data_IF_473617335434
#
_entry.id   IF_473617335434
#
_cell.length_a   1.000
_cell.length_b   1.000
_cell.length_c   1.000
_cell.angle_alpha   90.00
_cell.angle_beta   90.00
_cell.angle_gamma   90.00
#
_symmetry.space_group_name_H-M   'P 1'
#
loop_
_entity.id
_entity.type
_entity.pdbx_description
1 polymer ?
#
# COMPACT_ATOMS: atom_id res chain seq x y z
N UNK A 1 -51.09 -29.85 -5.48
CA UNK A 1 -50.00 -30.41 -5.12
C UNK A 1 -49.06 -30.29 -6.10
N UNK A 2 -48.50 -29.00 -6.51
CA UNK A 2 -47.81 -28.88 -7.58
C UNK A 2 -46.32 -28.13 -6.84
N UNK A 3 -45.22 -29.08 -6.59
CA UNK A 3 -44.07 -28.67 -6.51
C UNK A 3 -43.01 -27.52 -7.26
N UNK A 4 -43.19 -26.38 -7.28
CA UNK A 4 -42.12 -25.32 -8.29
C UNK A 4 -40.85 -26.07 -7.62
N UNK A 5 -40.33 -27.00 -8.96
CA UNK A 5 -39.05 -26.80 -8.70
C UNK A 5 -38.18 -25.57 -8.94
N UNK A 6 -37.65 -24.25 -8.43
CA UNK A 6 -36.88 -23.66 -8.76
C UNK A 6 -35.61 -23.83 -9.30
N UNK A 7 -35.83 -24.34 -10.21
CA UNK A 7 -34.22 -24.96 -10.83
C UNK A 7 -33.33 -23.29 -10.93
N UNK A 8 -32.45 -23.03 -10.55
CA UNK A 8 -31.54 -22.05 -11.00
C UNK A 8 -31.33 -21.68 -12.67
N UNK A 9 -31.80 -21.37 -13.31
CA UNK A 9 -31.01 -21.81 -14.91
C UNK A 9 -29.59 -21.14 -14.88
N UNK A 10 -28.92 -21.91 -14.75
CA UNK A 10 -27.20 -21.27 -14.86
C UNK A 10 -27.43 -20.51 -16.25
N UNK A 11 -26.98 -19.55 -16.12
CA UNK A 11 -26.88 -18.77 -17.25
C UNK A 11 -25.37 -19.23 -18.27
N UNK A 12 -25.50 -19.50 -19.56
CA UNK A 12 -24.85 -19.92 -20.18
C UNK A 12 -23.28 -19.14 -20.15
N UNK A 13 -22.38 -19.88 -20.19
CA UNK A 13 -21.09 -19.24 -20.15
C UNK A 13 -21.10 -18.97 -21.53
N UNK A 14 -20.91 -17.34 -21.62
CA UNK A 14 -20.71 -16.74 -23.06
C UNK A 14 -19.77 -16.60 -23.59
N UNK A 15 -18.16 -17.24 -22.91
CA UNK A 15 -17.40 -17.52 -23.38
C UNK A 15 -16.75 -18.80 -23.56
N UNK A 16 -16.42 -19.42 -24.74
CA UNK A 16 -16.01 -20.84 -24.98
C UNK A 16 -14.78 -20.82 -24.58
N UNK A 17 -14.39 -21.98 -23.33
CA UNK A 17 -13.26 -22.16 -23.34
C UNK A 17 -12.83 -21.65 -21.36
N UNK A 18 -14.00 -21.06 -20.99
CA UNK A 18 -14.09 -20.46 -19.57
C UNK A 18 -13.70 -20.92 -18.30
N UNK A 19 -14.05 -22.83 -18.52
CA UNK A 19 -13.39 -24.02 -17.71
C UNK A 19 -12.17 -24.10 -17.69
N UNK A 20 -11.87 -24.13 -18.62
CA UNK A 20 -10.28 -24.41 -19.34
C UNK A 20 -9.36 -23.28 -19.03
N UNK A 21 -9.81 -22.23 -19.13
CA UNK A 21 -9.10 -20.50 -18.92
C UNK A 21 -9.10 -21.09 -17.21
N UNK A 22 -10.27 -20.81 -16.48
CA UNK A 22 -10.63 -21.24 -14.91
C UNK A 22 -9.75 -21.94 -14.16
N UNK A 23 -9.32 -23.12 -15.29
CA UNK A 23 -8.62 -23.75 -14.39
C UNK A 23 -6.91 -23.68 -14.36
N UNK A 24 -6.97 -23.43 -15.81
CA UNK A 24 -5.20 -22.74 -15.84
C UNK A 24 -4.85 -21.78 -15.04
N UNK A 25 -5.48 -20.71 -14.88
CA UNK A 25 -5.57 -19.99 -13.90
C UNK A 25 -5.41 -20.25 -12.17
N UNK A 26 -6.09 -21.22 -11.95
CA UNK A 26 -6.71 -21.59 -10.47
C UNK A 26 -5.16 -22.22 -10.21
N UNK A 27 -4.82 -23.38 -10.98
CA UNK A 27 -3.79 -23.96 -11.20
C UNK A 27 -2.16 -23.21 -10.78
N UNK A 28 -2.15 -22.26 -11.91
CA UNK A 28 -1.35 -20.85 -11.20
C UNK A 28 -1.04 -20.72 -10.37
N UNK A 29 -2.07 -19.82 -10.22
CA UNK A 29 -1.88 -18.99 -9.12
C UNK A 29 -2.07 -19.85 -7.64
N UNK A 30 -2.74 -21.34 -7.65
CA UNK A 30 -1.97 -21.88 -6.54
C UNK A 30 -0.84 -22.70 -6.06
N UNK A 31 -0.01 -22.51 -7.72
CA UNK A 31 1.50 -23.19 -7.96
C UNK A 31 2.55 -21.91 -7.57
N UNK A 32 2.31 -20.47 -7.95
CA UNK A 32 2.98 -19.62 -7.80
C UNK A 32 2.98 -18.48 -6.47
N UNK A 33 1.28 -18.68 -6.11
CA UNK A 33 1.44 -17.91 -4.86
C UNK A 33 1.09 -18.89 -3.76
N UNK A 34 -0.20 -19.51 -3.64
CA UNK A 34 -0.14 -20.85 -2.28
C UNK A 34 0.62 -21.68 -2.29
N UNK A 35 1.47 -21.85 -2.96
CA UNK A 35 2.56 -23.12 -2.02
C UNK A 35 3.55 -22.38 -1.58
N UNK A 36 4.51 -21.77 -2.15
CA UNK A 36 5.16 -20.87 -1.41
C UNK A 36 4.89 -20.61 0.06
N UNK A 37 3.46 -19.57 -0.01
CA UNK A 37 2.88 -19.21 1.14
C UNK A 37 2.29 -20.39 2.22
N UNK A 38 2.11 -21.49 1.71
CA UNK A 38 2.02 -22.43 1.84
C UNK A 38 3.37 -23.10 3.06
N UNK A 39 4.36 -23.37 2.50
CA UNK A 39 5.79 -23.21 3.14
C UNK A 39 5.88 -22.39 4.45
N UNK A 40 5.53 -21.34 4.20
CA UNK A 40 5.78 -20.75 5.76
C UNK A 40 4.78 -21.13 6.61
N UNK A 41 4.03 -21.42 6.49
CA UNK A 41 2.76 -22.23 7.30
C UNK A 41 3.27 -23.78 8.02
N UNK A 42 4.12 -24.33 7.30
CA UNK A 42 4.43 -25.77 7.48
C UNK A 42 5.79 -25.60 8.54
N UNK A 43 6.61 -24.54 8.01
CA UNK A 43 7.79 -24.47 8.73
C UNK A 43 7.67 -23.35 10.05
N UNK A 44 6.50 -22.88 9.97
CA UNK A 44 5.88 -22.10 11.71
C UNK A 44 5.47 -23.20 12.47
N UNK A 45 4.50 -24.46 11.73
CA UNK A 45 3.17 -25.66 12.56
C UNK A 45 4.71 -26.60 13.59
N UNK A 46 5.89 -26.79 12.54
CA UNK A 46 7.03 -27.88 13.33
C UNK A 46 7.68 -27.03 14.77
N UNK A 47 7.51 -25.42 14.19
CA UNK A 47 8.15 -24.94 16.09
C UNK A 47 7.42 -25.15 16.75
N UNK A 48 7.18 -25.40 18.21
CA UNK A 48 6.89 -25.72 18.79
C UNK A 48 5.87 -24.53 19.43
N UNK A 49 4.40 -24.63 19.85
CA UNK A 49 3.69 -23.60 20.23
C UNK A 49 3.96 -22.16 21.27
N UNK A 50 5.43 -23.23 22.11
CA UNK A 50 6.00 -22.14 22.96
C UNK A 50 6.65 -21.82 22.43
N UNK A 51 7.97 -21.88 21.53
CA UNK A 51 8.87 -21.49 21.50
C UNK A 51 8.23 -20.58 20.06
N UNK A 52 7.52 -20.73 19.44
CA UNK A 52 6.45 -19.95 18.57
C UNK A 52 6.08 -18.33 19.82
N UNK A 53 5.29 -18.66 20.28
CA UNK A 53 4.82 -17.72 21.39
C UNK A 53 6.00 -16.85 21.93
N UNK A 54 6.89 -17.19 22.05
CA UNK A 54 8.53 -16.64 22.37
C UNK A 54 9.47 -15.99 21.77
N UNK A 55 9.26 -16.37 20.25
CA UNK A 55 9.59 -15.85 19.56
C UNK A 55 9.08 -14.39 18.71
N UNK A 56 7.39 -14.46 18.94
CA UNK A 56 6.79 -13.31 17.87
C UNK A 56 6.40 -11.96 19.39
N UNK A 57 6.62 -12.52 20.76
CA UNK A 57 6.38 -11.55 21.66
C UNK A 57 8.21 -11.18 22.14
N UNK A 58 8.85 -11.72 21.88
CA UNK A 58 9.92 -11.23 21.67
C UNK A 58 10.09 -9.59 21.67
N UNK A 59 10.45 -8.29 23.05
CA UNK A 59 10.93 -6.93 22.58
C UNK A 59 10.91 -6.30 21.18
N UNK A 60 12.29 -7.01 20.88
CA UNK A 60 12.75 -6.38 19.61
C UNK A 60 11.54 -6.80 18.25
N UNK A 61 10.80 -8.03 18.02
CA UNK A 61 10.09 -8.64 17.36
C UNK A 61 8.62 -7.50 17.56
N UNK A 62 8.50 -7.46 19.00
CA UNK A 62 7.08 -6.45 18.85
C UNK A 62 7.59 -5.17 17.94
N UNK A 63 8.45 -4.52 18.77
CA UNK A 63 9.18 -2.99 18.28
C UNK A 63 9.34 -2.88 16.89
N UNK A 64 9.73 -4.19 16.09
CA UNK A 64 9.72 -4.50 14.56
C UNK A 64 8.52 -4.22 13.72
N UNK A 65 6.85 -4.96 14.49
CA UNK A 65 6.20 -4.81 13.99
C UNK A 65 5.26 -3.54 14.55
N UNK A 66 5.03 -2.84 15.47
CA UNK A 66 5.20 -0.81 15.50
C UNK A 66 5.22 -0.40 14.56
N UNK A 67 6.86 -0.70 13.97
CA UNK A 67 7.65 0.43 13.63
C UNK A 67 6.87 0.16 11.63
N UNK A 68 6.99 -0.82 11.86
CA UNK A 68 6.85 -1.48 10.29
C UNK A 68 5.20 -1.11 9.92
N UNK A 69 4.15 -1.20 10.75
CA UNK A 69 3.11 -1.14 10.25
C UNK A 69 2.54 0.59 10.56
N UNK A 70 3.64 1.26 11.92
CA UNK A 70 3.00 2.17 12.20
C UNK A 70 4.31 3.70 11.11
N UNK A 71 5.03 3.21 10.09
CA UNK A 71 5.45 3.83 9.25
C UNK A 71 4.44 3.42 7.98
N UNK A 72 4.69 2.39 7.30
CA UNK A 72 3.94 2.42 6.30
C UNK A 72 2.53 3.20 6.52
N UNK A 73 1.63 3.10 7.41
CA UNK A 73 0.48 3.67 7.57
C UNK A 73 0.49 5.06 7.55
N UNK A 74 1.75 5.66 8.54
CA UNK A 74 1.92 7.16 8.26
C UNK A 74 2.18 7.26 6.49
N UNK A 75 2.93 6.63 6.42
CA UNK A 75 3.41 7.18 4.78
C UNK A 75 2.26 6.73 3.68
N UNK A 76 1.29 5.94 3.93
CA UNK A 76 -0.03 5.89 3.14
C UNK A 76 -0.94 6.70 3.25
N UNK A 77 -0.42 7.47 4.45
CA UNK A 77 -1.65 8.27 5.15
C UNK A 77 -1.37 10.19 3.90
N UNK A 78 0.29 10.13 4.16
CA UNK A 78 0.91 11.38 3.97
C UNK A 78 0.77 11.28 2.10
N UNK A 79 0.64 9.81 1.53
CA UNK A 79 0.62 9.46 0.24
C UNK A 79 -1.33 10.23 0.14
N UNK A 80 -1.51 9.83 0.43
CA UNK A 80 -3.84 9.79 0.57
C UNK A 80 -3.70 11.38 0.57
N UNK A 81 -2.70 11.80 1.02
CA UNK A 81 -3.06 13.56 1.16
C UNK A 81 -2.23 14.42 -0.06
N UNK A 82 -0.90 14.03 -0.09
CA UNK A 82 0.06 14.95 -1.25
C UNK A 82 -0.31 14.16 -2.30
N UNK A 83 -0.79 12.79 -2.43
CA UNK A 83 -1.47 12.72 -3.77
C UNK A 83 -2.33 12.94 -4.69
N UNK A 84 -3.56 12.89 -3.58
CA UNK A 84 -4.44 14.02 -4.07
C UNK A 84 -4.10 15.24 -4.40
N UNK A 85 -3.47 15.55 -3.73
CA UNK A 85 -3.03 17.14 -4.19
C UNK A 85 -1.90 16.93 -5.52
N UNK A 86 -1.46 16.65 -5.80
CA UNK A 86 -0.93 16.11 -7.07
C UNK A 86 -1.72 15.47 -8.20
N UNK A 87 -2.60 14.76 -8.37
CA UNK A 87 -3.23 14.16 -8.84
C UNK A 87 -4.59 15.66 -9.40
N UNK A 88 -4.66 16.38 -8.43
CA UNK A 88 -5.89 17.73 -8.82
C UNK A 88 -4.53 18.59 -9.68
N UNK A 89 -3.18 18.57 -9.37
CA UNK A 89 -2.45 19.98 -9.87
C UNK A 89 -2.71 19.06 -11.08
N UNK A 90 -2.20 17.88 -11.83
CA UNK A 90 -1.88 17.50 -13.00
C UNK A 90 -3.53 17.56 -13.49
N UNK A 91 -4.25 16.96 -13.49
CA UNK A 91 -5.81 17.21 -14.09
C UNK A 91 -5.97 17.96 -14.36
N UNK A 92 -6.36 19.43 -13.30
CA UNK A 92 -6.94 20.63 -13.17
C UNK A 92 -6.23 21.45 -13.97
N UNK A 93 -5.13 21.99 -13.93
CA UNK A 93 -4.00 22.81 -14.35
C UNK A 93 -3.13 22.34 -15.73
N UNK A 94 -2.99 23.73 -16.13
CA UNK A 94 -2.13 23.39 -17.31
C UNK A 94 -1.21 24.47 -17.37
N UNK A 95 0.10 23.73 -17.14
CA UNK A 95 1.38 24.41 -16.94
C UNK A 95 2.64 24.06 -17.38
N UNK A 96 3.87 24.92 -18.08
CA UNK A 96 4.76 24.41 -18.64
C UNK A 96 5.37 22.91 -18.29
N UNK A 97 5.98 22.23 -18.00
CA UNK A 97 6.11 20.67 -17.77
C UNK A 97 5.76 19.67 -16.97
N UNK A 98 4.24 19.97 -17.21
CA UNK A 98 3.07 18.90 -17.07
C UNK A 98 3.63 17.54 -17.35
N UNK A 99 4.13 16.99 -18.57
CA UNK A 99 4.47 15.86 -18.90
C UNK A 99 5.91 15.41 -18.11
N UNK A 100 6.41 16.12 -17.66
CA UNK A 100 7.90 15.48 -16.97
C UNK A 100 7.07 15.75 -15.57
N UNK A 101 6.83 16.38 -15.13
CA UNK A 101 5.98 16.29 -13.55
C UNK A 101 4.87 14.73 -13.47
N UNK A 102 4.09 14.81 -14.46
CA UNK A 102 3.29 13.61 -14.44
C UNK A 102 4.35 12.43 -14.71
N UNK A 103 4.94 12.26 -15.45
CA UNK A 103 6.61 11.10 -15.79
C UNK A 103 7.52 10.66 -14.26
N UNK A 104 7.38 12.19 -13.70
CA UNK A 104 8.46 12.21 -12.73
C UNK A 104 7.48 11.33 -11.17
N UNK A 105 6.11 11.24 -11.01
CA UNK A 105 5.29 10.68 -10.25
C UNK A 105 5.41 9.11 -10.78
N UNK A 106 5.75 8.26 -11.20
CA UNK A 106 6.62 7.17 -12.09
C UNK A 106 7.70 6.77 -11.53
N UNK A 107 8.41 7.93 -11.29
CA UNK A 107 9.70 7.39 -10.70
C UNK A 107 10.33 6.66 -10.06
N UNK A 108 9.70 6.12 -8.92
CA UNK A 108 9.58 5.09 -7.86
C UNK A 108 8.88 3.91 -8.64
N UNK A 109 8.46 3.78 -9.44
CA UNK A 109 8.40 2.20 -10.46
C UNK A 109 9.14 1.65 -11.11
N UNK A 110 10.07 3.23 -11.91
CA UNK A 110 11.33 3.29 -12.90
C UNK A 110 12.79 2.69 -11.63
N UNK A 111 12.97 3.09 -10.86
CA UNK A 111 13.53 2.78 -10.01
C UNK A 111 14.21 1.90 -9.18
N UNK A 112 15.11 0.79 -9.43
CA UNK A 112 15.02 -0.13 -8.07
C UNK A 112 15.34 0.58 -6.40
N UNK A 113 14.75 -0.21 -5.82
CA UNK A 113 14.38 0.52 -4.05
C UNK A 113 15.83 0.65 -3.82
N UNK A 114 16.88 -0.01 -4.12
CA UNK A 114 17.93 0.23 -3.09
C UNK A 114 18.54 1.40 -3.47
N UNK A 115 18.16 1.39 -5.14
CA UNK A 115 19.42 2.71 -5.81
C UNK A 115 17.99 4.19 -5.12
N UNK A 116 16.96 4.04 -5.08
CA UNK A 116 15.89 5.24 -4.01
C UNK A 116 16.53 5.32 -2.62
N UNK A 117 16.85 4.17 -2.20
CA UNK A 117 17.26 4.28 -0.74
C UNK A 117 18.45 4.82 -0.42
N UNK A 118 19.77 4.64 -1.27
CA UNK A 118 20.83 4.67 -0.91
C UNK A 118 20.36 6.57 -1.66
N UNK A 119 19.94 6.95 -2.57
CA UNK A 119 19.59 8.09 -2.74
C UNK A 119 19.50 9.23 -1.77
N UNK A 120 18.49 8.54 -1.37
CA UNK A 120 17.72 9.53 -0.36
C UNK A 120 18.43 8.88 1.23
N UNK A 121 18.80 8.18 1.42
CA UNK A 121 19.92 8.46 2.62
C UNK A 121 21.00 9.64 2.14
N UNK A 122 21.77 9.66 1.24
CA UNK A 122 22.66 10.88 0.58
C UNK A 122 22.53 11.65 0.76
N UNK A 123 21.29 12.39 0.21
CA UNK A 123 20.00 13.67 0.78
C UNK A 123 19.84 13.58 1.47
N UNK A 124 19.61 12.93 2.89
CA UNK A 124 18.78 12.90 4.05
C UNK A 124 20.29 12.87 5.37
N UNK A 125 21.34 12.37 4.90
CA UNK A 125 22.22 12.18 6.00
C UNK A 125 22.73 13.79 6.37
N UNK A 126 23.42 14.02 7.60
CA UNK A 126 23.51 15.94 8.05
C UNK A 126 24.89 16.18 6.82
N UNK A 127 25.35 15.71 6.23
CA UNK A 127 26.13 16.43 5.45
C UNK A 127 25.48 16.51 4.25
N UNK A 128 24.34 15.77 3.91
CA UNK A 128 23.70 15.74 2.69
C UNK A 128 23.06 16.60 2.13
N UNK A 129 22.78 17.38 0.78
CA UNK A 129 22.10 18.34 0.17
C UNK A 129 20.75 19.08 0.86
N UNK A 130 19.78 18.26 1.80
CA UNK A 130 18.75 18.41 2.17
C UNK A 130 19.10 18.35 4.00
N UNK A 131 19.67 17.54 4.14
CA UNK A 131 19.93 17.13 5.53
C UNK A 131 20.80 18.02 6.17
N UNK A 132 21.86 18.79 5.86
CA UNK A 132 22.31 19.92 6.13
C UNK A 132 21.83 20.78 6.60
N UNK A 133 20.80 21.55 6.34
CA UNK A 133 19.84 22.53 6.43
C UNK A 133 18.80 22.27 7.80
N UNK A 134 18.69 21.29 7.88
CA UNK A 134 17.87 20.48 8.59
C UNK A 134 17.89 20.19 10.04
N UNK A 135 17.74 21.11 11.06
CA UNK A 135 18.14 21.15 13.13
C UNK A 135 18.48 19.60 13.03
N UNK A 136 17.82 18.82 13.05
CA UNK A 136 17.69 17.43 13.14
C UNK A 136 17.50 16.30 12.06
N UNK A 137 17.78 15.35 12.88
CA UNK A 137 18.32 13.81 11.49
C UNK A 137 17.11 13.36 11.26
N UNK A 138 16.92 12.46 9.60
CA UNK A 138 16.10 12.53 9.14
C UNK A 138 16.99 11.14 9.02
N UNK A 139 18.21 10.55 8.09
CA UNK A 139 18.35 9.28 7.79
C UNK A 139 19.08 9.02 9.53
N UNK A 140 18.70 7.35 9.41
CA UNK A 140 18.84 6.10 10.40
C UNK A 140 17.67 6.69 11.66
N UNK A 141 16.87 7.03 11.14
CA UNK A 141 15.20 7.46 12.07
C UNK A 141 14.41 7.03 11.31
N UNK A 142 13.08 6.89 12.56
CA UNK A 142 11.86 6.23 12.01
C UNK A 142 11.41 6.96 10.81
N UNK A 143 11.27 8.65 10.61
CA UNK A 143 11.24 9.40 10.06
C UNK A 143 11.79 9.21 8.81
N UNK A 144 13.42 8.88 8.65
CA UNK A 144 13.82 8.43 7.22
C UNK A 144 12.97 7.57 6.54
N UNK A 145 12.87 6.43 7.38
CA UNK A 145 11.71 5.22 6.88
C UNK A 145 10.50 5.82 6.48
N UNK A 146 9.55 6.73 6.93
CA UNK A 146 8.49 7.33 6.67
C UNK A 146 8.43 7.91 5.05
N UNK A 147 9.89 8.74 4.89
CA UNK A 147 9.91 9.53 3.67
C UNK A 147 10.40 8.67 2.74
N UNK A 148 10.75 7.46 2.63
CA UNK A 148 11.44 6.71 1.84
C UNK A 148 10.33 5.59 1.45
N UNK A 149 9.30 5.56 2.39
CA UNK A 149 8.19 4.53 2.25
C UNK A 149 7.04 5.41 1.65
N UNK A 150 6.41 6.44 1.92
CA UNK A 150 6.02 7.57 1.06
C UNK A 150 6.55 7.93 -0.13
N UNK A 151 7.62 8.18 -0.81
CA UNK A 151 8.65 8.19 -2.33
C UNK A 151 7.77 6.95 -3.14
N UNK A 152 7.94 5.45 -2.31
CA UNK A 152 7.56 4.86 -3.05
C UNK A 152 6.16 4.24 -3.15
N UNK A 153 5.49 4.34 -2.65
CA UNK A 153 4.18 4.74 -1.96
C UNK A 153 2.94 5.88 -3.06
N UNK A 154 4.10 6.90 -3.13
CA UNK A 154 3.10 8.25 -4.11
C UNK A 154 2.48 7.85 -5.04
N UNK A 155 3.02 6.93 -6.12
CA UNK A 155 2.10 7.09 -7.23
C UNK A 155 0.89 6.14 -7.24
N UNK A 156 0.81 4.89 -6.71
CA UNK A 156 -0.27 4.34 -6.20
C UNK A 156 -1.75 5.17 -6.01
N UNK A 157 -1.18 6.44 -5.50
CA UNK A 157 -2.40 6.98 -4.70
C UNK A 157 -2.54 8.13 -6.28
N UNK A 158 -1.83 8.60 -6.91
CA UNK A 158 -1.74 9.79 -8.00
C UNK A 158 -2.05 9.12 -8.80
N UNK A 159 -2.20 7.60 -9.43
CA UNK A 159 -2.43 6.65 -10.51
C UNK A 159 -4.38 6.26 -10.24
N UNK A 160 -4.04 6.18 -9.02
CA UNK A 160 -5.82 5.52 -8.55
C UNK A 160 -6.45 6.50 -8.74
N UNK A 161 -6.57 7.97 -8.39
CA UNK A 161 -7.19 9.18 -8.05
C UNK A 161 -7.43 10.28 -9.54
N UNK A 162 -6.34 10.18 -10.12
CA UNK A 162 -6.12 10.89 -11.52
C UNK A 162 -7.15 10.16 -12.84
N UNK A 163 -7.54 9.51 -12.98
CA UNK A 163 -8.56 8.62 -13.90
C UNK A 163 -10.10 9.33 -13.55
N UNK A 164 -10.12 9.11 -11.93
CA UNK A 164 -11.21 9.29 -11.40
C UNK A 164 -11.64 11.04 -11.68
N UNK A 165 -10.62 11.66 -11.68
CA UNK A 165 -10.46 12.99 -11.31
C UNK A 165 -10.87 13.47 -12.79
N UNK A 166 -9.96 12.78 -14.21
CA UNK A 166 -10.54 13.20 -15.29
C UNK A 166 -11.64 12.75 -16.01
N UNK A 167 -12.50 11.96 -15.24
CA UNK A 167 -13.75 11.47 -15.68
C UNK A 167 -15.05 12.19 -14.83
N UNK A 168 -14.42 13.42 -14.33
CA UNK A 168 -15.48 14.25 -13.49
C UNK A 168 -15.58 15.13 -14.51
N UNK A 169 -16.93 15.40 -15.17
CA UNK A 169 -17.16 16.73 -15.69
C UNK A 169 -16.87 17.82 -15.86
N UNK A 170 -16.22 19.10 -16.15
CA UNK A 170 -16.63 20.81 -15.71
C UNK A 170 -17.09 21.03 -15.36
N UNK A 171 -18.75 20.84 -16.35
CA UNK A 171 -19.51 21.23 -16.04
C UNK A 171 -20.63 21.08 -14.72
N UNK A 172 -20.05 19.81 -14.20
CA UNK A 172 -20.57 19.69 -12.69
C UNK A 172 -19.80 21.26 -11.67
N UNK A 173 -18.69 21.46 -11.94
CA UNK A 173 -18.09 22.79 -11.01
C UNK A 173 -18.63 23.51 -11.31
N UNK A 174 -19.46 24.39 -12.43
CA UNK A 174 -19.73 24.69 -13.39
C UNK A 174 -21.19 25.53 -12.56
N UNK A 175 -21.54 24.31 -12.79
CA UNK A 175 -23.53 23.86 -12.37
C UNK A 175 -23.18 24.56 -10.96
N UNK A 176 -22.22 23.91 -10.31
CA UNK A 176 -22.15 23.94 -8.45
C UNK A 176 -22.05 25.43 -7.98
N UNK A 177 -21.14 26.60 -8.86
CA UNK A 177 -20.94 27.61 -8.86
C UNK A 177 -22.12 28.57 -9.41
N UNK A 178 -22.36 28.27 -10.33
CA UNK A 178 -23.88 28.98 -10.43
C UNK A 178 -25.24 28.81 -9.55
N UNK A 179 -24.84 27.42 -8.68
CA UNK A 179 -26.21 27.60 -7.49
C UNK A 179 -25.61 28.36 -6.60
N UNK A 180 -24.32 29.23 -6.46
CA UNK A 180 -23.71 29.65 -5.43
C UNK A 180 -22.70 29.29 -4.40
N UNK A 181 -22.25 27.79 -4.80
CA UNK A 181 -21.33 27.21 -4.10
C UNK A 181 -20.06 27.98 -4.11
N UNK A 182 -19.45 27.93 -2.87
CA UNK A 182 -17.80 28.23 -3.16
C UNK A 182 -16.86 27.22 -3.80
N UNK A 183 -15.72 27.55 -4.21
CA UNK A 183 -14.82 26.02 -4.47
C UNK A 183 -14.74 25.08 -3.83
N UNK A 184 -14.57 25.81 -2.15
CA UNK A 184 -14.38 25.05 -0.98
C UNK A 184 -15.66 23.82 -0.89
N UNK A 185 -16.92 23.96 -1.16
CA UNK A 185 -17.88 23.52 -1.09
C UNK A 185 -17.88 22.96 -1.99
N UNK A 186 -18.03 23.14 -3.34
CA UNK A 186 -18.08 22.57 -4.61
C UNK A 186 -16.74 20.96 -4.27
N UNK A 187 -15.87 21.49 -3.56
CA UNK A 187 -14.50 20.42 -3.51
C UNK A 187 -15.17 19.40 -2.70
N UNK A 188 -15.66 19.58 -1.15
CA UNK A 188 -16.04 18.92 -0.02
C UNK A 188 -17.26 18.15 -0.40
N UNK A 189 -18.58 18.77 -0.98
CA UNK A 189 -19.70 18.52 -1.15
C UNK A 189 -20.00 17.63 -2.82
N UNK A 190 -19.36 17.80 -3.07
CA UNK A 190 -19.60 17.17 -4.84
C UNK A 190 -18.34 16.12 -5.50
N UNK A 191 -17.01 16.90 -5.66
CA UNK A 191 -15.91 16.18 -6.26
C UNK A 191 -15.40 15.61 -4.80
N UNK A 192 -14.99 15.43 -3.86
CA UNK A 192 -14.51 14.77 -2.80
C UNK A 192 -15.18 13.70 -2.57
N UNK A 193 -16.14 13.26 -2.50
CA UNK A 193 -17.28 12.07 -2.46
C UNK A 193 -17.42 11.15 -3.58
N UNK A 194 -16.79 12.12 -4.75
CA UNK A 194 -16.94 10.79 -6.34
C UNK A 194 -15.31 10.02 -6.34
N UNK A 195 -14.65 11.09 -5.82
CA UNK A 195 -13.09 10.68 -5.75
C UNK A 195 -12.72 9.53 -4.19
N UNK A 196 -13.12 10.00 -3.37
CA UNK A 196 -12.91 9.08 -2.23
C UNK A 196 -12.76 7.71 -1.81
N UNK A 197 -13.48 6.68 -3.01
CA UNK A 197 -13.27 5.18 -3.28
C UNK A 197 -11.95 5.15 -3.64
N UNK A 198 -11.42 5.84 -5.09
CA UNK A 198 -10.05 5.89 -5.36
C UNK A 198 -8.96 6.08 -4.42
N UNK A 199 -9.28 7.40 -3.63
CA UNK A 199 -8.05 7.67 -2.76
C UNK A 199 -7.85 6.50 -1.31
N UNK A 200 -9.37 5.84 -1.03
CA UNK A 200 -9.01 4.67 -0.28
C UNK A 200 -8.06 3.38 -0.82
N UNK A 201 -8.79 3.14 -2.15
CA UNK A 201 -8.18 2.15 -2.71
C UNK A 201 -6.27 2.61 -3.12
N UNK A 202 -6.30 3.65 -3.17
CA UNK A 202 -4.96 4.25 -3.75
C UNK A 202 -3.57 4.20 -2.15
N UNK A 203 -4.89 4.13 -1.28
CA UNK A 203 -4.22 4.14 0.56
C UNK A 203 -4.04 2.64 0.61
N UNK A 204 -4.77 1.96 0.64
CA UNK A 204 -4.57 0.58 0.86
C UNK A 204 -3.76 -0.21 -0.25
N UNK A 205 -3.47 0.49 -1.53
CA UNK A 205 -2.00 -0.16 -2.26
C UNK A 205 -1.04 0.49 -1.84
N UNK A 206 -1.00 1.73 -1.49
CA UNK A 206 0.33 2.35 -1.02
C UNK A 206 0.70 1.68 0.71
N UNK A 207 -0.13 1.22 1.24
CA UNK A 207 0.17 0.64 2.59
C UNK A 207 0.72 -0.67 2.53
N UNK A 208 0.00 -1.78 1.39
CA UNK A 208 0.08 -2.98 1.33
C UNK A 208 1.88 -2.58 0.68
N UNK A 209 1.80 -2.03 -0.35
CA UNK A 209 3.35 -2.08 -1.01
C UNK A 209 4.64 -1.58 0.24
N UNK A 210 4.19 -0.52 0.83
CA UNK A 210 5.07 0.16 2.27
C UNK A 210 5.32 -1.33 3.12
N UNK A 211 4.00 -2.30 3.30
CA UNK A 211 4.66 -3.09 4.23
C UNK A 211 5.76 -4.11 4.29
N UNK A 212 6.06 -4.67 2.54
CA UNK A 212 6.39 -5.36 1.90
C UNK A 212 8.07 -4.71 1.87
N UNK A 213 8.37 -3.16 1.84
CA UNK A 213 9.41 -2.73 1.46
C UNK A 213 10.38 -3.04 2.57
N UNK A 214 11.84 -3.21 1.55
CA UNK A 214 12.87 -3.74 2.11
C UNK A 214 13.99 -2.90 1.69
N UNK A 215 14.09 -2.90 0.09
CA UNK A 215 15.03 -2.71 -0.43
C UNK A 215 15.61 -0.83 0.16
N UNK A 216 14.71 -0.13 -0.10
CA UNK A 216 14.53 1.07 -0.05
C UNK A 216 15.00 1.42 1.72
N UNK A 217 14.33 1.37 2.72
CA UNK A 217 13.90 0.93 3.73
C UNK A 217 15.55 0.84 4.48
N UNK A 218 16.31 -0.81 3.91
CA UNK A 218 17.34 -0.44 4.12
C UNK A 218 18.63 -0.01 4.14
N UNK A 219 18.86 0.93 3.54
CA UNK A 219 19.97 1.60 3.32
C UNK A 219 19.61 3.20 4.61
N UNK A 220 17.98 3.75 4.43
CA UNK A 220 18.23 4.24 5.39
C UNK A 220 17.40 4.72 7.22
N UNK A 221 17.42 3.35 6.87
CA UNK A 221 17.11 2.76 8.46
C UNK A 221 17.89 2.32 9.42
N UNK A 222 19.55 2.07 8.97
CA UNK A 222 20.50 1.47 8.69
C UNK A 222 20.30 0.57 9.66
N UNK A 223 19.22 -0.16 9.93
CA UNK A 223 18.69 -1.47 10.62
C UNK A 223 19.50 -1.26 12.55
N UNK A 224 18.90 -0.32 13.06
CA UNK A 224 19.50 -0.10 14.38
C UNK A 224 18.12 -0.82 15.31
N UNK A 225 18.24 -1.83 15.86
CA UNK A 225 17.63 -2.65 17.34
C UNK A 225 16.71 -2.00 17.48
N UNK A 226 15.52 -2.20 17.94
CA UNK A 226 14.76 -1.93 18.91
C UNK A 226 14.16 -0.44 18.61
N UNK A 227 14.68 0.51 17.15
CA UNK A 227 14.51 1.84 17.27
C UNK A 227 13.96 1.90 15.31
N UNK A 228 15.05 1.37 14.64
CA UNK A 228 14.66 1.80 12.94
C UNK A 228 14.96 0.49 12.17
N UNK A 229 14.67 -0.98 13.19
CA UNK A 229 14.40 -2.16 12.40
C UNK A 229 12.68 -2.52 12.52
N UNK A 230 12.87 -2.45 10.94
CA UNK A 230 10.90 -3.05 10.14
C UNK A 230 11.47 -4.43 10.35
N UNK A 231 10.39 -4.87 10.48
CA UNK A 231 9.58 -6.21 10.27
C UNK A 231 10.51 -7.18 9.08
N UNK A 232 10.25 -6.69 7.70
CA UNK A 232 11.36 -6.86 7.06
C UNK A 232 12.57 -7.04 6.79
N UNK A 233 13.65 -6.24 7.49
CA UNK A 233 14.59 -6.47 7.78
C UNK A 233 15.22 -7.38 9.36
N UNK A 234 14.18 -7.20 9.79
CA UNK A 234 14.17 -8.27 10.91
C UNK A 234 14.38 -9.68 10.84
N UNK A 235 13.42 -10.21 10.01
CA UNK A 235 13.01 -11.56 8.84
C UNK A 235 14.23 -11.50 8.32
N UNK A 236 15.15 -11.01 7.46
CA UNK A 236 16.65 -11.04 6.87
C UNK A 236 17.58 -11.28 7.73
N UNK A 237 18.00 -10.21 8.89
CA UNK A 237 18.62 -10.46 9.82
C UNK A 237 18.58 -11.89 10.52
N UNK A 238 17.59 -12.52 10.73
CA UNK A 238 17.44 -14.15 11.52
C UNK A 238 17.69 -14.70 10.12
N UNK A 239 17.24 -14.69 9.01
CA UNK A 239 17.89 -15.48 7.60
C UNK A 239 19.81 -15.28 7.63
N UNK A 240 19.84 -14.37 7.84
CA UNK A 240 21.60 -14.27 8.03
C UNK A 240 22.17 -15.03 9.08
N UNK A 241 21.43 -15.49 10.01
CA UNK A 241 21.79 -15.87 11.13
C UNK A 241 21.36 -17.63 11.36
N UNK A 242 20.62 -17.99 9.95
CA UNK A 242 20.38 -19.23 9.70
C UNK A 242 19.01 -19.86 10.74
N UNK A 243 18.32 -18.87 11.31
CA UNK A 243 16.77 -19.14 12.21
C UNK A 243 16.37 -19.28 11.27
N UNK A 244 15.46 -20.21 10.30
CA UNK A 244 14.91 -20.02 9.67
C UNK A 244 13.00 -19.75 10.69
N UNK A 245 13.06 -21.09 11.51
CA UNK A 245 11.77 -20.98 12.48
C UNK A 245 12.00 -19.55 12.87
N UNK A 246 12.47 -18.84 13.44
CA UNK A 246 12.25 -17.52 13.68
C UNK A 246 11.84 -16.51 12.57
N UNK A 247 12.83 -16.61 11.96
CA UNK A 247 11.95 -15.87 10.90
C UNK A 247 10.58 -16.72 9.98
N UNK A 248 10.24 -17.50 9.98
CA UNK A 248 8.86 -17.95 9.38
C UNK A 248 8.07 -17.48 9.92
N UNK A 249 8.36 -17.65 11.52
CA UNK A 249 7.16 -17.58 12.64
C UNK A 249 6.66 -15.50 12.78
N UNK A 250 7.89 -15.09 12.52
CA UNK A 250 7.74 -13.45 12.02
C UNK A 250 7.32 -13.47 11.03
N UNK A 251 7.41 -13.67 9.87
CA UNK A 251 6.75 -13.58 8.68
C UNK A 251 5.42 -13.81 8.72
N UNK A 252 4.47 -15.07 9.41
CA UNK A 252 3.71 -15.91 9.27
C UNK A 252 2.64 -14.92 9.54
N UNK A 253 3.17 -14.22 11.21
CA UNK A 253 2.53 -13.15 11.57
C UNK A 253 2.11 -11.73 11.25
N UNK A 254 3.04 -11.07 10.80
CA UNK A 254 3.42 -10.21 9.73
C UNK A 254 2.51 -10.25 8.77
N UNK A 255 2.28 -11.34 7.87
CA UNK A 255 1.32 -12.01 6.93
C UNK A 255 -0.35 -12.03 7.08
N UNK A 256 -0.55 -12.59 8.23
CA UNK A 256 -1.63 -12.56 8.95
C UNK A 256 -1.95 -10.96 9.39
N UNK A 257 -1.29 -10.87 9.92
CA UNK A 257 -1.65 -9.10 10.53
C UNK A 257 -2.36 -7.96 9.34
N UNK A 258 -0.80 -8.38 8.04
CA UNK A 258 -1.21 -7.43 7.05
C UNK A 258 -2.37 -7.81 6.36
N UNK A 259 -2.77 -9.49 6.09
CA UNK A 259 -4.22 -9.52 5.28
C UNK A 259 -5.54 -9.40 6.09
N UNK A 260 -5.33 -9.50 7.32
CA UNK A 260 -6.63 -8.61 8.00
C UNK A 260 -6.74 -7.44 8.01
N UNK A 261 -5.73 -6.48 8.08
CA UNK A 261 -5.78 -5.35 7.71
C UNK A 261 -6.52 -4.81 6.27
N UNK A 262 -5.81 -5.62 5.11
CA UNK A 262 -6.24 -4.93 4.07
C UNK A 262 -7.54 -5.52 3.53
N UNK A 263 -8.04 -6.52 4.40
CA UNK A 263 -9.50 -7.05 4.11
C UNK A 263 -10.55 -6.41 4.67
N UNK A 264 -10.05 -5.95 5.94
CA UNK A 264 -10.42 -4.58 6.69
C UNK A 264 -10.92 -3.32 6.09
N UNK A 265 -9.90 -3.33 5.25
CA UNK A 265 -10.05 -1.86 4.09
C UNK A 265 -10.80 -2.03 3.16
N UNK A 266 -10.88 -3.38 2.71
CA UNK A 266 -11.49 -3.40 2.10
C UNK A 266 -13.19 -3.85 1.92
N UNK A 267 -13.61 -4.12 3.10
CA UNK A 267 -14.60 -4.48 3.62
C UNK A 267 -15.56 -2.70 3.98
N UNK A 268 -14.52 -2.58 5.05
CA UNK A 268 -14.73 -0.54 4.92
C UNK A 268 -15.31 -0.12 3.52
N UNK A 269 -14.34 -0.77 2.82
CA UNK A 269 -14.50 0.02 0.92
C UNK A 269 -16.14 -0.43 0.27
N UNK A 270 -16.17 -1.48 0.23
CA UNK A 270 -17.50 -2.33 -0.01
C UNK A 270 -18.71 -1.70 0.38
N UNK A 271 -18.72 -1.63 1.92
CA UNK A 271 -19.66 -1.02 2.93
C UNK A 271 -20.13 0.32 2.10
N UNK A 272 -18.92 1.41 1.87
CA UNK A 272 -19.09 2.50 1.43
C UNK A 272 -19.44 2.38 0.18
N UNK A 273 -19.21 2.00 -0.66
CA UNK A 273 -19.42 1.82 -2.31
C UNK A 273 -20.98 1.55 -2.24
N UNK A 274 -21.45 0.83 -1.49
CA UNK A 274 -22.82 0.09 -1.69
C UNK A 274 -23.62 1.89 -0.90
N UNK A 275 -23.25 2.47 -0.38
CA UNK A 275 -24.02 3.64 0.04
C UNK A 275 -24.09 4.75 -0.86
N UNK A 276 -23.00 4.59 -1.66
CA UNK A 276 -22.56 6.09 -2.67
C UNK A 276 -23.67 5.35 -3.86
N UNK A 277 -23.79 4.21 -4.02
CA UNK A 277 -24.73 3.70 -5.24
C UNK A 277 -26.14 3.80 -5.00
N UNK A 278 -26.59 3.83 -3.81
CA UNK A 278 -28.10 4.09 -3.71
C UNK A 278 -28.53 5.19 -3.24
N UNK A 279 -27.86 6.28 -3.55
CA UNK A 279 -28.25 7.79 -2.91
C UNK A 279 -28.39 8.33 -4.34
#
# INVERSE_FOLDING_TARGET
MESFSILKRRKPNLLPGFGLSLGFTMLYISLLVLLPLSMIFFHTISMGWKDFWETISEPRVVASYKLSFGASFAAALINAVFGVLIAWVLVRYHFLGKRIADGLVDLPFALPTAVAGISLTTLYTPNGWIGQFLGFKIAYTPIGIIIALTFIGLPFVVRMVQPVLQNIDEEIEEASASLGASRLQTFIKVIFPQILPAIITGFSLAFARALGEYGSVVFIAGNIPMRTEITPLLIMTKLEQYDYAGATAIAMVMLVISFILLLLINLFQWWMNRKFVHS
#
